data_IF_516982677064
#
_entry.id   IF_516982677064
#
_cell.length_a   1.000
_cell.length_b   1.000
_cell.length_c   1.000
_cell.angle_alpha   90.00
_cell.angle_beta   90.00
_cell.angle_gamma   90.00
#
_symmetry.space_group_name_H-M   'P 1'
#
loop_
_entity.id
_entity.type
_entity.pdbx_description
1 polymer ?
#
# COMPACT_ATOMS: atom_id res chain seq x y z
N UNK A 1 -7.78 -1.69 28.29
CA UNK A 1 -6.99 -1.90 27.20
C UNK A 1 -8.21 -1.48 26.27
N UNK A 2 -8.13 -0.57 25.09
CA UNK A 2 -9.16 0.19 23.84
C UNK A 2 -8.71 -0.14 22.94
N UNK A 3 -9.57 -0.07 21.30
CA UNK A 3 -9.16 0.06 20.18
C UNK A 3 -8.94 2.18 19.98
N UNK A 4 -7.73 2.23 19.29
CA UNK A 4 -7.37 3.62 19.20
C UNK A 4 -7.33 3.48 17.56
N UNK A 5 -8.29 4.60 17.13
CA UNK A 5 -6.94 5.40 15.46
C UNK A 5 -6.78 6.50 15.63
N UNK A 6 -5.45 6.95 15.51
CA UNK A 6 -4.43 7.59 15.96
C UNK A 6 -4.78 8.23 13.98
N UNK A 7 -5.05 9.57 13.99
CA UNK A 7 -5.33 10.16 12.64
C UNK A 7 -4.58 11.50 12.91
N UNK A 8 -4.47 12.36 11.81
CA UNK A 8 -4.64 13.96 11.71
C UNK A 8 -5.77 14.63 11.88
N UNK A 9 -5.91 15.61 12.66
CA UNK A 9 -7.10 16.11 12.94
C UNK A 9 -7.84 16.55 12.25
N UNK A 10 -7.87 16.85 11.04
CA UNK A 10 -8.87 17.37 9.77
C UNK A 10 -9.15 15.98 9.59
N UNK A 11 -9.26 14.93 9.98
CA UNK A 11 -10.17 13.62 9.43
C UNK A 11 -10.32 13.22 10.83
N UNK A 12 -10.97 13.97 11.69
CA UNK A 12 -11.37 13.67 13.16
C UNK A 12 -13.00 13.67 12.83
N UNK A 13 -13.64 14.70 12.42
CA UNK A 13 -15.07 15.01 11.99
C UNK A 13 -15.92 14.10 11.81
N UNK A 14 -15.12 13.75 9.95
CA UNK A 14 -15.24 12.67 9.14
C UNK A 14 -15.19 11.41 9.89
N UNK A 15 -14.34 11.33 10.31
CA UNK A 15 -14.50 9.51 11.45
C UNK A 15 -15.92 9.71 12.57
N UNK A 16 -16.13 10.54 13.36
CA UNK A 16 -16.76 10.41 13.91
C UNK A 16 -18.29 10.47 13.83
N UNK A 17 -18.20 10.95 12.03
CA UNK A 17 -19.60 10.85 11.12
C UNK A 17 -19.89 9.46 10.76
N UNK A 18 -18.44 8.73 10.99
CA UNK A 18 -18.79 7.62 10.04
C UNK A 18 -18.11 7.48 8.83
N UNK A 19 -17.88 8.42 8.28
CA UNK A 19 -16.78 7.91 7.07
C UNK A 19 -15.34 7.97 7.41
N UNK A 20 -15.33 6.33 6.73
CA UNK A 20 -13.68 6.02 6.99
C UNK A 20 -13.10 5.69 6.00
N UNK A 21 -11.32 5.88 5.88
CA UNK A 21 -10.81 5.56 4.83
C UNK A 21 -10.26 4.16 5.53
N UNK A 22 -10.28 3.12 3.90
CA UNK A 22 -9.71 2.07 3.88
C UNK A 22 -8.77 1.99 3.27
N UNK A 23 -7.07 1.33 3.70
CA UNK A 23 -6.33 1.91 2.49
C UNK A 23 -5.54 0.63 2.38
N UNK A 24 -5.32 0.16 0.87
CA UNK A 24 -4.36 -0.59 0.41
C UNK A 24 -3.39 -1.02 1.12
N UNK A 25 -3.48 -2.33 1.08
CA UNK A 25 -1.44 -3.01 1.09
C UNK A 25 -0.40 -2.24 0.58
N UNK A 26 -1.04 -2.47 -0.51
CA UNK A 26 -0.06 -1.92 -1.79
C UNK A 26 0.16 -0.31 -1.26
N UNK A 27 -0.21 0.60 -0.93
CA UNK A 27 -0.22 1.61 -0.33
C UNK A 27 0.60 1.73 0.67
N UNK A 28 0.63 0.82 1.77
CA UNK A 28 1.89 0.85 2.81
C UNK A 28 3.04 0.36 2.51
N UNK A 29 3.45 -0.17 1.03
CA UNK A 29 4.32 -0.58 0.72
C UNK A 29 5.24 0.60 0.11
N UNK A 30 4.09 1.37 -0.90
CA UNK A 30 4.85 2.52 -1.21
C UNK A 30 5.54 3.54 -0.54
N UNK A 31 4.17 3.86 1.06
CA UNK A 31 5.05 4.77 1.97
C UNK A 31 6.50 4.50 2.26
N UNK A 32 6.78 3.36 2.48
CA UNK A 32 8.38 3.34 2.75
C UNK A 32 8.97 3.53 1.61
N UNK A 33 8.84 2.73 0.56
CA UNK A 33 9.45 2.05 -0.71
C UNK A 33 10.00 4.03 -1.25
N UNK A 34 8.69 4.63 -1.70
CA UNK A 34 9.23 5.89 -2.22
C UNK A 34 9.00 6.86 -1.16
N UNK A 35 8.65 7.45 -0.03
CA UNK A 35 8.16 8.48 0.84
C UNK A 35 9.10 8.46 1.86
N UNK A 36 9.92 6.91 2.33
CA UNK A 36 10.88 6.97 3.78
C UNK A 36 9.93 6.69 4.72
N UNK A 37 8.54 6.99 4.84
CA UNK A 37 7.76 6.90 5.72
C UNK A 37 8.10 5.31 6.22
N UNK A 38 9.45 5.34 7.30
CA UNK A 38 9.53 3.39 7.64
C UNK A 38 8.92 3.54 9.10
N UNK A 39 8.32 4.25 9.22
CA UNK A 39 7.04 4.26 10.60
C UNK A 39 5.42 3.52 10.36
N UNK A 40 5.03 4.47 9.04
CA UNK A 40 3.63 3.91 8.80
C UNK A 40 3.61 3.01 7.64
N UNK A 41 4.76 3.11 6.89
CA UNK A 41 4.93 2.28 6.04
C UNK A 41 5.40 0.93 5.60
N UNK A 42 5.06 -0.18 5.83
CA UNK A 42 5.96 -1.11 5.21
C UNK A 42 6.06 -1.92 4.14
N UNK A 43 7.12 -1.78 3.14
CA UNK A 43 7.39 -2.16 1.98
C UNK A 43 6.97 -3.28 1.57
N UNK A 44 7.44 -4.42 2.66
CA UNK A 44 6.84 -5.87 2.44
C UNK A 44 5.48 -6.33 3.19
N UNK A 45 4.78 -5.15 3.45
CA UNK A 45 3.09 -5.02 3.66
C UNK A 45 2.17 -6.09 3.15
N UNK A 46 1.70 -7.42 3.39
CA UNK A 46 1.22 -8.37 3.10
C UNK A 46 1.98 -9.06 2.26
N UNK A 47 3.20 -8.95 2.26
CA UNK A 47 4.07 -9.93 0.79
C UNK A 47 4.74 -10.87 2.53
N UNK A 48 4.80 -12.18 1.44
CA UNK A 48 5.83 -13.23 2.32
C UNK A 48 6.76 -13.71 0.78
N UNK A 49 8.05 -13.92 1.18
CA UNK A 49 8.90 -14.45 0.96
C UNK A 49 9.64 -15.49 0.74
N UNK A 50 9.63 -16.57 0.20
CA UNK A 50 10.25 -17.65 -0.06
C UNK A 50 11.46 -17.74 -0.15
N UNK A 51 12.45 -18.12 0.00
CA UNK A 51 14.05 -18.21 -1.02
C UNK A 51 14.21 -19.71 -1.10
N UNK A 52 15.03 -19.82 -1.86
CA UNK A 52 15.88 -21.16 -2.49
C UNK A 52 16.84 -20.56 -3.07
N UNK A 53 18.14 -20.76 -1.99
CA UNK A 53 19.41 -20.91 -2.40
C UNK A 53 19.81 -21.61 -3.42
N UNK A 54 19.72 -22.63 -3.22
CA UNK A 54 20.25 -24.03 -3.92
C UNK A 54 18.98 -25.15 -3.68
N UNK A 55 18.62 -25.71 -4.06
CA UNK A 55 17.91 -26.99 -4.48
C UNK A 55 18.15 -27.82 -5.41
N UNK A 56 19.20 -28.94 -4.93
CA UNK A 56 19.34 -29.77 -5.99
C UNK A 56 18.72 -31.17 -5.66
N UNK A 57 17.86 -31.82 -6.68
CA UNK A 57 17.26 -32.71 -6.50
C UNK A 57 17.78 -33.99 -7.37
N UNK A 58 18.23 -35.31 -7.23
CA UNK A 58 18.68 -36.24 -7.76
C UNK A 58 17.52 -36.87 -8.48
N UNK A 59 18.37 -37.60 -9.45
CA UNK A 59 16.88 -38.54 -10.44
C UNK A 59 16.63 -40.04 -9.53
N UNK A 60 15.63 -40.12 -8.75
CA UNK A 60 14.74 -41.41 -8.25
C UNK A 60 15.14 -41.17 -6.44
N UNK A 61 15.28 -40.01 -6.03
CA UNK A 61 15.43 -40.06 -4.26
C UNK A 61 14.20 -38.69 -4.48
N UNK A 62 13.38 -39.56 -3.76
CA UNK A 62 11.88 -38.90 -2.73
C UNK A 62 12.10 -37.91 -2.34
N UNK A 63 12.69 -36.61 -2.91
CA UNK A 63 12.52 -35.14 -2.05
C UNK A 63 10.61 -35.45 -2.58
N UNK A 64 9.68 -35.78 -2.19
CA UNK A 64 8.57 -35.57 -2.64
C UNK A 64 7.78 -34.44 -2.06
N UNK A 65 7.95 -33.91 -0.77
CA UNK A 65 8.03 -32.75 -0.17
C UNK A 65 8.37 -31.23 -0.94
N UNK A 66 9.91 -31.36 -1.37
CA UNK A 66 10.07 -30.15 -1.81
C UNK A 66 9.49 -30.26 -3.04
N UNK A 67 9.90 -31.46 -4.22
CA UNK A 67 9.65 -31.56 -5.67
C UNK A 67 7.75 -31.51 -5.72
N UNK A 68 7.14 -31.73 -5.00
CA UNK A 68 5.86 -31.30 -4.80
C UNK A 68 5.04 -30.27 -4.39
N UNK A 69 6.00 -29.37 -3.55
CA UNK A 69 5.78 -28.03 -3.31
C UNK A 69 5.77 -26.98 -4.69
N UNK A 70 7.22 -27.50 -5.20
CA UNK A 70 7.33 -26.58 -6.70
C UNK A 70 6.53 -26.71 -7.95
N UNK A 71 6.02 -28.29 -7.90
CA UNK A 71 5.35 -28.64 -8.89
C UNK A 71 3.96 -28.27 -8.69
N UNK A 72 2.96 -28.12 -7.53
CA UNK A 72 2.11 -27.56 -6.64
C UNK A 72 2.44 -25.57 -7.43
N UNK A 73 3.19 -24.80 -6.91
CA UNK A 73 3.21 -23.67 -7.36
C UNK A 73 3.55 -23.46 -8.82
N UNK A 74 3.93 -24.74 -9.66
CA UNK A 74 3.75 -24.74 -11.15
C UNK A 74 5.03 -24.03 -11.75
N UNK A 75 5.49 -24.38 -10.86
CA UNK A 75 7.52 -23.94 -11.25
C UNK A 75 8.27 -24.89 -12.13
N UNK A 76 8.08 -26.16 -11.64
CA UNK A 76 7.97 -27.26 -12.94
C UNK A 76 7.18 -28.06 -13.21
N UNK A 77 7.39 -28.73 -14.25
CA UNK A 77 6.58 -29.96 -15.42
C UNK A 77 7.57 -31.16 -15.33
N UNK A 78 6.87 -32.20 -15.12
CA UNK A 78 7.59 -33.55 -15.91
C UNK A 78 8.17 -34.96 -14.83
N UNK A 79 8.17 -35.57 -15.30
CA UNK A 79 8.80 -36.87 -14.38
C UNK A 79 10.39 -37.01 -15.28
N UNK A 80 11.38 -36.22 -14.74
CA UNK A 80 12.79 -37.22 -14.64
C UNK A 80 13.60 -36.27 -15.22
N UNK A 81 14.45 -35.55 -14.36
CA UNK A 81 15.75 -34.84 -14.41
C UNK A 81 16.28 -34.67 -13.46
N UNK A 82 17.45 -34.34 -13.23
CA UNK A 82 17.97 -33.93 -12.01
C UNK A 82 17.81 -32.55 -12.22
N UNK A 83 16.92 -31.60 -10.57
CA UNK A 83 17.06 -30.39 -11.44
C UNK A 83 17.43 -29.69 -9.95
N UNK A 84 18.48 -28.44 -10.58
CA UNK A 84 19.04 -27.35 -9.83
C UNK A 84 17.93 -26.36 -10.31
N UNK A 85 17.61 -25.62 -9.02
CA UNK A 85 16.52 -24.31 -8.90
C UNK A 85 18.10 -23.53 -7.68
N UNK A 86 18.45 -22.56 -7.88
CA UNK A 86 19.49 -21.84 -7.38
C UNK A 86 18.89 -19.99 -7.43
N UNK A 87 18.94 -19.37 -6.17
CA UNK A 87 18.60 -18.02 -6.14
C UNK A 87 17.30 -17.57 -6.83
N UNK A 88 16.67 -18.65 -6.00
CA UNK A 88 14.63 -17.97 -6.51
C UNK A 88 14.27 -17.55 -5.26
N UNK A 89 13.48 -16.33 -5.60
CA UNK A 89 12.57 -15.75 -4.66
C UNK A 89 11.04 -16.02 -5.20
N UNK A 90 10.32 -16.74 -4.36
CA UNK A 90 9.23 -16.27 -4.44
C UNK A 90 8.73 -15.63 -3.59
N UNK A 91 7.75 -14.61 -4.10
CA UNK A 91 6.74 -13.46 -3.58
C UNK A 91 5.63 -13.93 -3.99
N UNK A 92 4.71 -14.34 -2.43
CA UNK A 92 3.28 -14.51 -2.54
C UNK A 92 2.50 -13.25 -1.39
N UNK A 93 2.35 -12.53 -2.22
CA UNK A 93 0.79 -11.06 -1.66
C UNK A 93 -0.44 -11.98 -1.78
N UNK A 94 -0.84 -10.92 -0.34
CA UNK A 94 -2.15 -10.73 -0.31
C UNK A 94 -2.70 -8.95 -0.79
N UNK A 95 -3.91 -9.16 -1.63
CA UNK A 95 -3.96 -7.74 -1.63
C UNK A 95 -5.57 -7.52 -1.13
N UNK A 96 -5.30 -6.65 -0.50
CA UNK A 96 -6.93 -5.95 -0.10
C UNK A 96 -6.68 -4.70 0.96
N UNK A 97 -8.21 -4.17 1.72
CA UNK A 97 -7.83 -2.94 2.08
C UNK A 97 -8.11 -3.11 3.92
N UNK A 98 -7.81 -2.33 4.37
CA UNK A 98 -7.00 -2.32 5.88
C UNK A 98 -7.56 -0.96 6.60
N UNK A 99 -8.09 -1.29 7.75
CA UNK A 99 -8.74 -0.34 9.14
C UNK A 99 -7.44 -0.60 9.97
N UNK A 100 -6.44 0.68 10.13
CA UNK A 100 -5.45 -0.18 11.28
C UNK A 100 -5.77 0.62 12.43
N UNK A 101 -5.54 -0.24 13.80
CA UNK A 101 -6.05 0.53 14.88
C UNK A 101 -4.83 0.65 16.02
N UNK A 102 -4.59 1.11 16.88
CA UNK A 102 -3.53 0.52 17.99
C UNK A 102 -4.54 -0.05 19.00
N UNK A 103 -4.08 -1.16 19.82
CA UNK A 103 -5.08 -1.68 20.40
C UNK A 103 -4.05 -1.41 22.12
N UNK A 104 -4.38 -0.69 23.59
CA UNK A 104 -3.51 -1.15 24.22
C UNK A 104 -4.55 0.01 25.32
N UNK A 105 -2.86 0.72 26.31
CA UNK A 105 -3.41 1.61 26.78
C UNK A 105 -3.03 2.99 26.68
N UNK A 106 -4.45 4.06 26.14
CA UNK A 106 -4.08 5.16 25.31
C UNK A 106 -2.95 5.67 25.58
N UNK A 107 -2.26 5.76 27.35
CA UNK A 107 -1.54 7.24 27.65
C UNK A 107 0.06 6.29 26.88
N UNK A 108 0.20 5.23 26.68
CA UNK A 108 1.09 4.17 26.56
C UNK A 108 1.45 4.87 25.01
N UNK A 109 0.01 4.35 23.89
CA UNK A 109 -0.02 4.50 22.59
C UNK A 109 0.71 5.96 21.98
N UNK A 110 0.23 6.89 23.32
CA UNK A 110 0.22 8.61 22.60
C UNK A 110 1.63 7.96 22.47
N UNK A 111 2.42 7.82 23.76
CA UNK A 111 3.89 8.18 23.46
C UNK A 111 5.09 7.48 22.12
N UNK A 112 4.11 6.72 21.49
CA UNK A 112 4.78 5.93 20.22
C UNK A 112 3.84 6.52 18.69
N UNK A 113 2.45 6.92 18.83
CA UNK A 113 1.96 7.44 17.74
C UNK A 113 2.11 8.44 17.45
N UNK A 114 1.85 9.46 18.68
CA UNK A 114 2.33 11.11 18.12
C UNK A 114 3.84 11.50 17.85
N UNK A 115 4.41 10.74 17.70
CA UNK A 115 5.38 10.83 17.15
C UNK A 115 6.00 11.30 15.32
N UNK A 116 5.05 10.49 14.93
CA UNK A 116 5.08 10.88 13.65
C UNK A 116 3.88 11.19 12.95
N UNK A 117 3.12 12.35 13.33
CA UNK A 117 2.27 13.47 12.47
C UNK A 117 0.92 13.02 13.03
N UNK A 118 0.44 11.88 14.09
CA UNK A 118 -0.77 12.10 14.66
C UNK A 118 -0.82 13.12 15.56
N UNK A 119 -2.16 14.02 15.48
CA UNK A 119 -2.32 14.87 16.28
C UNK A 119 -3.68 14.75 17.04
N UNK A 120 -4.46 13.67 16.68
CA UNK A 120 -5.41 13.08 16.94
C UNK A 120 -6.01 11.32 17.34
N UNK A 121 -7.08 11.31 18.19
CA UNK A 121 -7.46 9.76 17.99
C UNK A 121 -8.67 9.51 18.55
N UNK A 122 -9.43 8.93 18.10
CA UNK A 122 -10.54 8.12 18.29
C UNK A 122 -10.97 7.19 19.05
N UNK A 123 -11.42 6.75 20.24
CA UNK A 123 -11.94 5.19 20.09
C UNK A 123 -12.91 4.34 19.49
N UNK A 124 -12.53 3.14 19.52
CA UNK A 124 -13.86 2.34 18.99
C UNK A 124 -13.80 1.05 20.05
N UNK A 125 -15.14 1.26 20.13
CA UNK A 125 -15.56 0.46 21.44
C UNK A 125 -15.87 -1.25 21.11
N UNK A 126 -16.03 -1.61 20.18
CA UNK A 126 -16.06 -2.65 19.50
C UNK A 126 -15.89 -3.01 17.81
N UNK A 127 -14.72 -3.16 17.75
CA UNK A 127 -14.12 -3.84 16.43
C UNK A 127 -15.03 -4.65 15.62
N UNK A 128 -15.48 -5.63 16.44
CA UNK A 128 -16.01 -6.75 15.16
C UNK A 128 -17.67 -6.28 14.86
N UNK A 129 -18.37 -5.48 15.71
CA UNK A 129 -19.47 -4.94 15.45
C UNK A 129 -19.57 -3.98 14.84
N UNK A 130 -17.93 -3.02 14.85
CA UNK A 130 -18.39 -2.14 13.90
C UNK A 130 -17.74 -2.37 11.79
N UNK A 131 -16.96 -3.44 12.70
CA UNK A 131 -16.82 -4.42 10.77
C UNK A 131 -17.92 -4.98 10.59
N UNK A 132 -18.72 -5.63 11.19
CA UNK A 132 -20.31 -6.25 10.79
C UNK A 132 -20.58 -4.74 10.19
N UNK A 133 -21.40 -3.83 11.12
CA UNK A 133 -21.89 -2.64 10.45
C UNK A 133 -20.98 -1.90 9.28
N UNK A 134 -19.77 -1.63 9.51
CA UNK A 134 -19.37 -1.58 8.02
C UNK A 134 -19.69 -2.62 6.26
N UNK A 135 -20.14 -3.60 6.73
CA UNK A 135 -19.96 -4.75 6.15
C UNK A 135 -21.29 -4.54 5.27
N UNK A 136 -22.52 -4.34 6.45
CA UNK A 136 -23.61 -4.41 6.30
C UNK A 136 -24.42 -3.37 5.34
N UNK A 137 -23.96 -2.29 6.17
CA UNK A 137 -24.96 -0.83 5.60
C UNK A 137 -23.72 0.33 5.15
N UNK A 138 -22.42 -0.26 4.75
CA UNK A 138 -21.41 1.13 4.35
C UNK A 138 -21.72 0.86 2.94
N UNK A 139 -21.51 2.22 2.40
CA UNK A 139 -21.24 2.51 0.98
C UNK A 139 -20.17 3.13 0.46
N UNK A 140 -19.56 2.93 -0.29
CA UNK A 140 -18.24 3.86 -0.92
C UNK A 140 -18.88 4.56 -1.42
N UNK A 141 -17.77 5.16 -1.81
CA UNK A 141 -17.78 7.20 -2.33
C UNK A 141 -18.62 6.89 -3.86
N UNK A 142 -19.45 5.73 -4.56
CA UNK A 142 -20.07 5.59 -5.77
C UNK A 142 -21.12 5.51 -5.14
N UNK A 143 -22.01 4.74 -3.85
CA UNK A 143 -22.65 4.79 -3.45
C UNK A 143 -23.01 2.67 -3.18
N UNK A 144 -21.94 2.21 -3.86
CA UNK A 144 -22.16 0.93 -3.65
C UNK A 144 -21.63 0.30 -2.57
N UNK A 145 -22.69 -0.94 -2.33
CA UNK A 145 -22.55 -1.43 -0.59
C UNK A 145 -21.13 -2.26 -0.47
N UNK A 146 -20.49 -2.12 0.85
CA UNK A 146 -19.53 -2.82 0.99
C UNK A 146 -19.54 -4.43 0.84
N UNK A 147 -20.79 -4.99 1.20
CA UNK A 147 -21.09 -6.42 0.90
C UNK A 147 -20.75 -6.73 -0.16
N UNK A 148 -21.31 -5.89 -1.54
CA UNK A 148 -21.00 -6.73 -3.01
C UNK A 148 -19.63 -6.40 -3.51
N UNK A 149 -18.68 -5.78 -2.86
CA UNK A 149 -17.23 -5.34 -3.33
C UNK A 149 -16.69 -6.15 -2.62
N UNK A 150 -16.69 -6.57 -1.16
CA UNK A 150 -15.75 -6.89 -0.16
C UNK A 150 -16.15 -8.26 -0.10
N UNK A 151 -15.75 -9.45 0.51
CA UNK A 151 -15.96 -10.45 1.60
C UNK A 151 -15.94 -10.13 2.65
N UNK A 152 -16.52 -11.25 3.56
CA UNK A 152 -16.85 -10.28 4.59
C UNK A 152 -15.47 -10.07 5.16
N UNK A 153 -15.30 -9.03 6.25
CA UNK A 153 -14.05 -8.67 6.71
C UNK A 153 -13.69 -9.68 8.07
N UNK A 154 -12.38 -9.49 7.97
CA UNK A 154 -11.49 -10.22 9.02
C UNK A 154 -11.22 -8.98 10.35
N UNK A 155 -11.04 -9.28 11.82
CA UNK A 155 -10.87 -8.98 12.92
C UNK A 155 -9.98 -9.17 13.17
N UNK A 156 -8.59 -8.57 13.35
CA UNK A 156 -7.46 -9.51 14.24
C UNK A 156 -5.95 -8.45 14.73
N UNK A 157 -5.93 -8.95 15.46
CA UNK A 157 -4.54 -8.44 16.50
C UNK A 157 -3.98 -8.84 15.09
N UNK A 158 -2.49 -7.81 14.40
CA UNK A 158 -1.47 -7.99 13.75
C UNK A 158 -0.05 -8.76 14.30
N UNK A 159 0.26 -10.28 14.18
CA UNK A 159 1.15 -10.62 14.37
C UNK A 159 2.46 -10.18 13.96
N UNK A 160 3.64 -10.05 14.84
CA UNK A 160 5.19 -9.21 14.28
C UNK A 160 6.09 -10.62 14.49
N UNK A 161 6.91 -10.41 13.77
CA UNK A 161 7.85 -11.54 13.38
C UNK A 161 8.47 -11.04 11.12
N UNK A 162 9.63 -12.54 11.26
CA UNK A 162 9.74 -12.39 9.94
C UNK A 162 8.94 -12.74 8.57
N UNK A 163 8.66 -12.20 7.32
CA UNK A 163 7.86 -13.07 6.52
C UNK A 163 8.85 -13.18 5.58
N UNK A 164 10.60 -13.43 5.63
CA UNK A 164 11.22 -14.16 4.55
C UNK A 164 11.90 -15.52 5.53
N UNK A 165 11.54 -16.38 4.21
CA UNK A 165 11.43 -18.05 4.76
C UNK A 165 12.76 -19.18 3.79
N UNK A 166 13.39 -19.71 4.10
CA UNK A 166 13.81 -20.89 3.59
C UNK A 166 12.87 -21.64 2.88
N UNK A 167 12.98 -22.52 2.07
CA UNK A 167 11.95 -23.37 1.31
C UNK A 167 12.15 -24.51 1.90
N UNK A 168 13.23 -24.84 2.90
CA UNK A 168 13.55 -26.34 3.36
C UNK A 168 12.93 -26.02 5.60
N UNK A 169 12.86 -24.92 5.21
CA UNK A 169 12.34 -24.54 6.78
C UNK A 169 10.87 -24.54 7.28
N UNK A 170 10.00 -24.61 5.81
CA UNK A 170 8.66 -24.31 5.40
C UNK A 170 7.67 -25.33 5.10
N UNK A 171 6.47 -25.36 5.21
CA UNK A 171 5.90 -26.38 4.62
C UNK A 171 4.72 -25.63 3.45
N UNK A 172 6.14 -25.02 2.30
CA UNK A 172 5.50 -25.01 1.42
C UNK A 172 5.61 -23.52 0.74
N UNK A 173 5.57 -22.75 0.01
CA UNK A 173 5.70 -21.28 -0.20
C UNK A 173 4.65 -20.64 1.07
N UNK A 174 5.07 -19.75 1.30
CA UNK A 174 4.33 -18.76 2.71
C UNK A 174 3.76 -17.95 2.17
N UNK A 175 2.05 -17.82 2.22
CA UNK A 175 1.27 -16.79 1.63
C UNK A 175 1.54 -15.65 2.70
N UNK A 176 1.66 -14.54 1.76
CA UNK A 176 1.16 -12.83 2.35
C UNK A 176 -0.08 -12.89 3.09
N UNK A 177 0.25 -11.84 4.22
CA UNK A 177 -1.03 -11.51 5.18
C UNK A 177 -1.26 -10.22 5.30
N UNK A 178 -2.22 -9.30 4.99
CA UNK A 178 -2.12 -8.22 6.02
C UNK A 178 -2.75 -8.26 7.23
N UNK A 179 -2.34 -9.21 7.90
CA UNK A 179 -2.27 -9.71 9.45
C UNK A 179 -0.81 -10.24 10.02
N UNK A 180 0.30 -9.70 9.30
CA UNK A 180 1.51 -9.85 9.91
C UNK A 180 2.27 -8.81 9.29
N UNK A 181 2.85 -8.02 10.37
CA UNK A 181 4.00 -7.07 9.89
C UNK A 181 5.41 -7.30 10.69
N UNK A 182 6.59 -6.68 10.21
CA UNK A 182 7.63 -6.69 10.34
C UNK A 182 8.14 -6.66 11.79
N UNK A 183 9.17 -6.69 12.63
CA UNK A 183 9.11 -7.03 14.40
C UNK A 183 9.35 -5.08 14.62
N UNK A 184 10.21 -4.49 14.04
CA UNK A 184 10.23 -2.75 13.56
C UNK A 184 8.70 -2.25 13.90
N UNK A 185 7.84 -2.85 13.81
CA UNK A 185 6.11 -1.81 14.09
C UNK A 185 5.50 -2.31 15.19
N UNK A 186 6.48 -3.31 16.09
CA UNK A 186 5.57 -4.10 17.25
C UNK A 186 5.02 -2.86 18.52
N UNK A 187 5.51 -2.09 18.45
CA UNK A 187 5.08 -0.76 19.10
C UNK A 187 4.48 -0.18 18.72
N UNK A 188 3.26 -0.15 17.22
CA UNK A 188 2.09 0.62 16.80
C UNK A 188 0.90 -0.88 17.84
N UNK A 189 1.06 -1.79 17.66
CA UNK A 189 0.23 -2.85 18.75
C UNK A 189 -0.96 -2.63 17.97
N UNK A 190 -0.66 -3.31 16.57
CA UNK A 190 -1.90 -2.54 15.67
C UNK A 190 -2.99 -4.17 15.95
N UNK A 191 -4.30 -3.55 15.59
CA UNK A 191 -5.45 -4.82 15.30
C UNK A 191 -6.14 -3.55 14.13
N UNK A 192 -6.09 -4.90 13.14
CA UNK A 192 -6.69 -4.62 11.51
C UNK A 192 -8.60 -4.94 11.96
N UNK A 193 -8.90 -4.46 10.69
CA UNK A 193 -10.75 -4.51 10.07
C UNK A 193 -9.80 -5.08 8.37
N UNK A 194 -9.75 -6.06 8.21
CA UNK A 194 -9.14 -6.13 7.28
C UNK A 194 -10.46 -7.03 5.64
N UNK A 195 -10.28 -6.30 4.52
CA UNK A 195 -11.39 -6.27 3.42
C UNK A 195 -10.60 -7.06 2.33
N UNK A 196 -10.73 -7.82 2.27
CA UNK A 196 -10.86 -8.74 0.68
C UNK A 196 -11.79 -8.47 -0.20
N UNK A 197 -11.17 -7.80 -1.62
CA UNK A 197 -11.98 -7.11 -2.42
C UNK A 197 -12.26 -9.09 -3.28
N UNK A 198 -13.76 -9.02 -4.11
CA UNK A 198 -14.56 -10.32 -4.57
C UNK A 198 -13.24 -10.24 -5.94
N UNK A 199 -12.76 -9.52 -6.21
CA UNK A 199 -12.51 -8.73 -7.94
C UNK A 199 -11.07 -7.71 -7.15
N UNK A 200 -9.90 -8.04 -8.36
CA UNK A 200 -9.15 -7.35 -7.92
C UNK A 200 -9.34 -5.78 -8.24
N UNK A 201 -9.33 -4.73 -7.30
CA UNK A 201 -9.33 -3.06 -7.12
C UNK A 201 -7.57 -2.48 -7.59
N UNK A 202 -7.84 -1.59 -8.85
CA UNK A 202 -6.70 -1.03 -8.87
C UNK A 202 -6.72 0.51 -8.66
N UNK A 203 -7.30 0.49 -6.57
CA UNK A 203 -7.13 1.96 -6.42
C UNK A 203 -6.92 1.74 -5.11
N UNK A 204 -6.12 2.70 -4.17
CA UNK A 204 -5.38 3.13 -3.18
C UNK A 204 -6.43 2.92 -1.82
N UNK A 205 -7.26 3.19 -1.86
CA UNK A 205 -8.35 3.61 -0.48
C UNK A 205 -9.61 3.17 -1.13
N UNK A 206 -10.78 2.93 -0.12
CA UNK A 206 -11.86 3.22 -0.28
C UNK A 206 -12.22 4.01 0.67
N UNK A 207 -12.92 5.20 0.39
CA UNK A 207 -13.47 5.72 1.58
C UNK A 207 -15.26 5.47 1.62
N UNK A 208 -15.06 5.04 2.83
CA UNK A 208 -16.38 4.58 3.07
C UNK A 208 -17.65 5.33 4.16
N UNK A 209 -18.84 5.57 3.89
CA UNK A 209 -19.51 6.29 4.78
C UNK A 209 -20.86 5.05 5.26
N UNK A 210 -20.62 5.29 6.78
CA UNK A 210 -21.47 4.32 7.39
C UNK A 210 -21.77 4.61 8.82
N UNK A 211 -23.34 4.26 9.43
CA UNK A 211 -23.95 5.07 10.12
C UNK A 211 -23.15 4.22 11.55
N UNK A 212 -22.86 5.10 12.10
CA UNK A 212 -22.04 4.73 13.44
C UNK A 212 -22.51 6.11 14.74
N UNK A 213 -24.00 6.10 14.66
CA UNK A 213 -24.82 6.37 15.69
C UNK A 213 -25.06 5.56 16.75
N UNK A 214 -25.11 5.97 18.00
CA UNK A 214 -25.10 5.03 19.46
C UNK A 214 -23.78 5.46 20.12
N UNK A 215 -22.77 5.99 19.60
CA UNK A 215 -21.31 6.10 20.19
C UNK A 215 -20.03 5.15 19.93
N UNK A 216 -20.07 4.47 19.21
CA UNK A 216 -19.33 3.09 18.67
C UNK A 216 -18.08 3.87 18.51
N UNK A 217 -17.80 4.99 18.44
CA UNK A 217 -16.66 6.16 18.27
C UNK A 217 -16.65 7.39 18.69
N UNK A 218 -15.73 7.64 19.88
CA UNK A 218 -15.90 8.83 21.05
C UNK A 218 -14.65 9.02 20.49
N UNK A 219 -14.33 10.63 20.57
CA UNK A 219 -13.18 11.54 20.68
C UNK A 219 -12.58 11.22 21.88
N UNK A 220 -11.21 10.80 21.63
CA UNK A 220 -10.27 10.83 22.86
C UNK A 220 -9.57 11.88 23.33
N UNK A 221 -8.80 12.59 22.08
CA UNK A 221 -8.29 13.87 22.01
C UNK A 221 -8.22 14.39 20.82
N UNK A 222 -8.02 15.81 20.56
CA UNK A 222 -7.57 16.54 19.35
C UNK A 222 -6.76 17.75 20.12
N UNK A 223 -5.38 17.42 19.25
CA UNK A 223 -4.03 18.49 19.47
C UNK A 223 -4.31 19.55 18.82
N UNK A 224 -3.39 21.08 18.09
CA UNK A 224 -3.46 21.46 17.65
C UNK A 224 -2.93 20.82 16.16
N UNK A 225 -3.54 21.37 15.05
CA UNK A 225 -2.85 21.05 13.64
C UNK A 225 -1.62 20.86 13.67
N UNK A 226 -0.84 19.37 12.84
CA UNK A 226 0.46 19.28 13.12
C UNK A 226 0.86 20.44 11.42
N UNK A 227 1.52 21.16 11.22
CA UNK A 227 1.75 21.92 10.06
C UNK A 227 2.10 20.38 8.89
N UNK A 228 1.48 21.41 7.75
CA UNK A 228 1.69 20.08 6.52
C UNK A 228 2.94 20.28 5.88
N UNK A 229 3.72 21.10 5.85
CA UNK A 229 5.69 21.03 5.47
C UNK A 229 6.14 20.22 6.62
N UNK A 230 5.69 19.52 8.13
CA UNK A 230 5.87 18.46 8.54
C UNK A 230 5.85 17.09 8.18
N UNK A 231 4.49 17.41 7.85
CA UNK A 231 3.99 15.67 7.34
C UNK A 231 4.38 14.79 6.43
N UNK A 232 5.23 13.64 6.50
CA UNK A 232 5.44 12.80 5.63
C UNK A 232 4.16 11.68 4.61
N UNK A 233 3.52 12.53 5.22
CA UNK A 233 1.77 11.73 4.65
C UNK A 233 1.50 11.48 3.04
N UNK A 234 1.87 10.63 2.77
CA UNK A 234 0.95 11.29 1.46
C UNK A 234 -0.76 11.79 1.01
N UNK A 235 -1.48 11.41 1.67
CA UNK A 235 -2.47 12.35 2.32
C UNK A 235 -2.25 13.65 2.20
N UNK A 236 -1.21 14.35 3.20
CA UNK A 236 -1.15 15.68 3.08
C UNK A 236 -0.45 16.20 1.84
N UNK A 237 0.03 15.49 0.56
CA UNK A 237 0.32 16.09 -0.50
C UNK A 237 -0.62 16.80 -1.14
N UNK A 238 -0.51 17.87 -1.27
CA UNK A 238 -1.88 18.35 -2.00
C UNK A 238 -1.76 18.55 -3.33
N UNK A 239 -0.15 18.46 -3.73
CA UNK A 239 0.07 19.00 -5.59
C UNK A 239 0.57 17.49 -5.69
N UNK A 240 -0.03 17.12 -6.62
CA UNK A 240 0.50 15.68 -7.60
C UNK A 240 1.81 15.90 -8.36
N UNK A 241 2.01 17.71 -8.63
CA UNK A 241 3.47 17.32 -9.69
C UNK A 241 4.55 17.18 -8.31
N UNK A 242 4.19 17.69 -7.19
CA UNK A 242 5.44 17.21 -5.89
C UNK A 242 5.14 15.90 -5.65
N UNK A 243 4.48 15.36 -6.06
CA UNK A 243 4.02 13.37 -5.42
C UNK A 243 4.68 13.01 -6.52
N UNK A 244 4.67 13.12 -8.07
CA UNK A 244 5.37 12.43 -9.23
C UNK A 244 6.55 13.02 -9.63
N UNK A 245 7.06 14.19 -8.75
CA UNK A 245 8.30 14.73 -8.19
C UNK A 245 9.06 13.82 -7.74
N UNK A 246 8.66 13.12 -6.42
CA UNK A 246 9.56 12.48 -5.68
C UNK A 246 9.36 10.89 -6.00
N UNK A 247 8.35 10.58 -6.48
CA UNK A 247 8.27 9.62 -7.47
C UNK A 247 9.52 9.12 -8.75
N UNK A 248 9.70 9.83 -9.23
CA UNK A 248 10.48 9.88 -10.42
C UNK A 248 12.12 10.12 -9.47
N UNK A 249 12.48 11.06 -8.25
CA UNK A 249 13.63 11.27 -7.68
C UNK A 249 13.54 9.58 -7.36
N UNK A 250 13.46 8.98 -6.57
CA UNK A 250 13.14 7.78 -6.49
C UNK A 250 13.41 6.59 -7.22
N UNK A 251 12.73 6.47 -8.28
CA UNK A 251 13.19 5.39 -9.11
C UNK A 251 14.80 5.59 -9.65
N UNK A 252 15.05 7.17 -10.14
CA UNK A 252 16.82 7.53 -10.48
C UNK A 252 17.64 6.90 -9.36
N UNK A 253 17.14 7.33 -8.46
CA UNK A 253 17.83 6.65 -7.21
C UNK A 253 18.04 5.18 -7.12
N UNK A 254 17.60 4.40 -7.08
CA UNK A 254 17.59 3.16 -6.91
C UNK A 254 17.81 2.54 -8.51
N UNK A 255 17.69 2.87 -9.63
CA UNK A 255 18.48 2.59 -10.56
C UNK A 255 17.93 1.35 -11.01
N UNK A 256 18.72 0.55 -12.13
CA UNK A 256 18.74 -0.91 -12.38
C UNK A 256 17.25 -1.46 -12.41
N UNK A 257 17.18 -3.17 -12.05
CA UNK A 257 15.86 -3.89 -11.70
C UNK A 257 14.73 -3.06 -10.54
N UNK A 258 15.65 -2.47 -9.75
CA UNK A 258 14.96 -1.52 -8.75
C UNK A 258 14.00 -1.12 -8.67
N UNK A 259 14.43 0.27 -9.44
CA UNK A 259 13.66 1.91 -10.31
C UNK A 259 12.79 0.64 -10.89
N UNK A 260 12.86 -0.17 -12.08
CA UNK A 260 12.16 -0.71 -12.82
C UNK A 260 10.91 -1.10 -12.47
N UNK A 261 11.20 -2.30 -11.33
CA UNK A 261 9.72 -3.03 -10.65
C UNK A 261 9.31 -1.58 -9.40
N UNK A 262 9.72 -0.77 -9.04
CA UNK A 262 9.29 0.64 -8.67
C UNK A 262 7.89 1.32 -9.81
N UNK A 263 9.00 1.16 -10.64
CA UNK A 263 8.07 1.53 -12.42
C UNK A 263 6.83 1.21 -12.19
N UNK A 264 6.97 -0.40 -12.78
CA UNK A 264 5.83 -1.09 -12.84
C UNK A 264 4.63 -0.81 -11.84
N UNK A 265 5.28 -0.83 -10.40
CA UNK A 265 4.22 -0.31 -9.64
C UNK A 265 3.56 0.39 -9.59
N UNK A 266 4.21 2.12 -9.79
CA UNK A 266 3.55 2.88 -10.18
C UNK A 266 3.14 3.61 -11.18
N UNK A 267 2.98 3.18 -11.96
CA UNK A 267 2.33 3.31 -13.43
C UNK A 267 0.82 3.07 -13.38
N UNK A 268 0.20 2.62 -13.09
CA UNK A 268 -1.08 2.82 -12.62
C UNK A 268 -1.70 4.08 -11.93
N UNK A 269 -1.00 4.36 -11.24
CA UNK A 269 -1.02 5.34 -9.67
C UNK A 269 -0.89 6.89 -10.40
N UNK A 270 0.59 7.01 -11.46
CA UNK A 270 0.75 7.85 -12.00
C UNK A 270 0.14 8.73 -12.98
N UNK A 271 -0.96 7.56 -13.69
CA UNK A 271 -1.69 7.27 -14.61
C UNK A 271 -3.34 8.00 -14.07
N UNK A 272 -3.31 7.19 -13.13
CA UNK A 272 -4.48 7.75 -12.07
C UNK A 272 -4.48 9.24 -11.64
N UNK A 273 -3.15 9.76 -10.92
CA UNK A 273 -3.17 10.73 -10.49
C UNK A 273 -3.32 12.31 -11.50
N UNK A 274 -2.31 11.76 -12.14
CA UNK A 274 -2.68 12.77 -13.63
C UNK A 274 -4.20 12.11 -14.12
N UNK A 275 -4.75 11.63 -14.70
CA UNK A 275 -5.91 11.38 -15.25
C UNK A 275 -7.21 11.96 -14.10
N UNK A 276 -7.24 11.91 -12.76
CA UNK A 276 -7.79 13.37 -11.66
C UNK A 276 -7.51 14.58 -11.50
N UNK A 277 -6.18 14.63 -11.83
CA UNK A 277 -5.87 16.10 -11.86
C UNK A 277 -6.87 16.92 -12.74
N UNK A 278 -6.19 16.37 -14.19
CA UNK A 278 -7.10 16.69 -15.46
C UNK A 278 -8.91 16.79 -15.77
N UNK A 279 -9.08 16.07 -14.76
CA UNK A 279 -10.64 15.72 -14.95
C UNK A 279 -11.11 17.15 -13.87
N UNK A 280 -10.21 17.29 -12.98
CA UNK A 280 -10.57 18.32 -12.07
C UNK A 280 -10.41 19.71 -12.93
N UNK A 281 -9.76 19.84 -13.87
CA UNK A 281 -9.50 21.42 -14.35
C UNK A 281 -9.82 21.21 -15.90
N UNK A 282 -10.71 20.26 -16.00
CA UNK A 282 -11.80 20.43 -17.31
C UNK A 282 -10.70 20.50 -18.67
N UNK A 283 -9.60 20.29 -18.13
CA UNK A 283 -8.32 19.65 -19.71
C UNK A 283 -8.53 18.70 -20.78
N UNK A 284 -10.19 17.83 -20.99
CA UNK A 284 -10.08 16.29 -21.23
C UNK A 284 -9.03 15.77 -22.94
N UNK A 285 -9.68 17.11 -23.46
CA UNK A 285 -9.02 17.06 -24.79
C UNK A 285 -7.98 16.20 -25.47
N UNK A 286 -6.61 16.13 -24.28
CA UNK A 286 -5.39 16.08 -25.21
C UNK A 286 -4.79 14.47 -24.82
N UNK A 287 -5.74 13.50 -23.97
CA UNK A 287 -4.94 12.58 -23.66
C UNK A 287 -5.98 11.01 -24.48
N UNK A 288 -6.51 11.54 -25.11
CA UNK A 288 -6.84 10.19 -25.78
C UNK A 288 -5.91 9.34 -27.09
N UNK A 289 -5.10 10.50 -27.12
CA UNK A 289 -3.68 9.52 -28.00
C UNK A 289 -2.74 9.00 -26.93
N UNK A 290 -2.74 8.94 -25.65
CA UNK A 290 -1.16 8.77 -25.21
C UNK A 290 -1.81 7.40 -24.39
N UNK A 291 -2.80 6.95 -23.85
CA UNK A 291 -3.22 5.70 -23.29
C UNK A 291 -3.67 4.51 -24.87
N UNK A 292 -3.47 5.01 -25.75
CA UNK A 292 -3.39 3.89 -26.82
C UNK A 292 -1.78 3.31 -27.56
N UNK A 293 -0.95 4.15 -26.84
CA UNK A 293 0.36 3.51 -27.19
C UNK A 293 0.97 2.86 -26.18
N UNK A 294 0.41 2.53 -24.97
CA UNK A 294 1.10 2.03 -24.31
C UNK A 294 1.01 0.43 -23.97
N UNK A 295 0.26 -0.21 -24.64
CA UNK A 295 -0.98 -1.63 -24.32
C UNK A 295 0.06 -2.35 -25.34
N UNK A 296 1.18 -2.01 -26.02
CA UNK A 296 1.44 -2.96 -26.99
C UNK A 296 2.69 -2.86 -27.26
N UNK A 297 3.44 -1.97 -26.52
CA UNK A 297 5.48 -3.03 -26.75
C UNK A 297 5.98 -2.61 -24.85
N UNK A 298 6.74 -3.90 -24.42
CA UNK A 298 7.27 -3.74 -22.85
C UNK A 298 8.07 -3.01 -23.12
N UNK A 299 7.70 -1.31 -22.76
CA UNK A 299 8.50 -0.38 -22.58
C UNK A 299 9.58 -0.13 -22.01
N UNK A 300 10.74 0.65 -22.25
CA UNK A 300 11.87 0.43 -21.26
C UNK A 300 11.81 1.58 -20.20
N UNK A 301 12.39 1.85 -19.10
CA UNK A 301 12.63 2.98 -18.35
C UNK A 301 12.51 4.30 -18.64
N UNK A 302 13.39 4.52 -19.61
CA UNK A 302 13.48 5.93 -20.80
C UNK A 302 12.33 6.07 -21.08
N UNK A 303 11.17 4.94 -21.98
CA UNK A 303 10.13 5.81 -22.12
C UNK A 303 9.20 6.20 -21.50
N UNK A 304 9.18 5.71 -19.92
CA UNK A 304 8.47 6.10 -18.90
C UNK A 304 9.10 7.63 -18.46
N UNK A 305 10.16 7.89 -18.44
CA UNK A 305 11.05 9.44 -17.95
C UNK A 305 10.26 10.07 -18.86
N UNK A 306 10.00 9.57 -20.26
CA UNK A 306 9.97 10.62 -21.59
C UNK A 306 8.57 11.08 -21.36
N UNK A 307 7.69 9.69 -20.95
CA UNK A 307 6.41 9.97 -21.07
C UNK A 307 5.86 10.87 -20.10
N UNK A 308 6.82 10.65 -18.60
CA UNK A 308 6.23 11.98 -17.29
C UNK A 308 6.92 12.90 -17.14
N UNK A 309 8.02 13.25 -18.25
CA UNK A 309 8.49 14.60 -18.58
C UNK A 309 7.61 15.38 -19.41
N UNK A 310 7.30 14.58 -20.75
CA UNK A 310 5.87 15.00 -21.37
C UNK A 310 4.81 15.63 -20.75
N UNK A 311 4.27 14.51 -19.88
CA UNK A 311 3.39 14.75 -19.57
C UNK A 311 3.87 16.33 -18.30
N UNK A 312 4.69 16.32 -17.30
CA UNK A 312 5.46 17.50 -16.74
C UNK A 312 5.49 18.92 -17.53
N UNK A 313 6.00 18.37 -18.80
CA UNK A 313 6.24 19.36 -19.88
C UNK A 313 4.64 20.09 -20.21
N UNK A 314 3.04 19.15 -20.51
CA UNK A 314 1.83 19.31 -20.94
C UNK A 314 1.32 20.33 -19.49
N UNK A 315 1.72 20.12 -18.26
CA UNK A 315 1.26 19.76 -17.66
C UNK A 315 1.63 21.60 -16.62
N UNK A 316 2.60 21.85 -16.85
CA UNK A 316 3.34 23.22 -16.25
C UNK A 316 3.75 24.21 -17.20
N UNK A 317 3.40 23.58 -18.80
CA UNK A 317 4.38 24.81 -19.70
C UNK A 317 5.69 24.72 -19.87
N UNK A 318 6.55 23.73 -19.12
CA UNK A 318 7.90 24.50 -18.62
C UNK A 318 8.75 23.18 -19.65
N UNK A 319 9.35 23.51 -20.43
CA UNK A 319 10.45 22.31 -20.85
C UNK A 319 11.31 21.63 -20.04
N UNK A 320 11.54 20.60 -20.47
CA UNK A 320 12.64 19.61 -19.71
C UNK A 320 13.57 20.31 -18.94
N UNK A 321 14.01 21.67 -19.27
CA UNK A 321 14.92 22.19 -18.38
C UNK A 321 14.66 23.33 -17.54
N UNK A 322 12.99 24.13 -18.33
CA UNK A 322 12.64 24.62 -16.99
C UNK A 322 11.67 23.98 -15.96
N UNK A 323 12.07 22.25 -16.31
CA UNK A 323 11.66 21.67 -14.86
C UNK A 323 12.84 21.38 -14.12
N UNK A 324 13.68 20.53 -14.84
CA UNK A 324 14.99 21.10 -14.34
C UNK A 324 15.43 22.00 -13.08
N UNK A 325 15.49 23.18 -13.81
CA UNK A 325 15.54 24.06 -12.99
C UNK A 325 14.58 24.82 -12.50
N UNK A 326 13.39 24.02 -11.95
CA UNK A 326 12.35 24.47 -10.96
C UNK A 326 12.75 23.57 -9.72
N UNK A 327 13.20 22.54 -10.48
CA UNK A 327 13.69 21.52 -9.57
C UNK A 327 14.64 21.73 -8.10
N UNK A 328 15.67 22.17 -9.16
CA UNK A 328 17.11 22.71 -8.64
C UNK A 328 16.81 23.98 -7.80
N UNK A 329 16.01 24.73 -8.20
CA UNK A 329 15.43 25.68 -7.21
C UNK A 329 14.67 25.68 -5.89
N UNK A 330 13.98 24.59 -6.20
CA UNK A 330 13.19 23.65 -4.64
C UNK A 330 14.10 23.50 -3.45
N UNK A 331 15.63 23.01 -4.10
CA UNK A 331 16.67 22.23 -2.72
C UNK A 331 16.99 23.19 -2.55
N UNK A 332 17.16 24.80 -3.28
CA UNK A 332 18.27 25.85 -2.60
C UNK A 332 17.40 26.87 -1.74
N UNK A 333 16.33 26.53 -1.08
CA UNK A 333 15.57 27.68 -0.21
C UNK A 333 15.18 26.60 1.40
#
# INVERSE_FOLDING_TARGET
MGFYRFMASKYMDDTLKGKLRFTSLSYYRLMEKVWDDGWIGDCQEGQAFTTIDKLDLPPGVDVDGARKKLEDARMIKGSGFHLTISNLINVSEENGFVLCFAKGELNDLKKEMLRDGYDSCASFRDLDLIARKIYESGVDGEGRRLSDIFDRPIVKDVSYGANQFELREVEGFVRGSALVKREKYIEQNECRIFFSPKVDLDIDFVNVSVDLSGGYVVEEFRLAPIPASISKRLDDIEDPLVLLGNIRNKIYSLGGEEGLALYKQSQGRAALLAYWQLRKDHRWHRLDTFFCMSNHNGGSMAQFTRLLDQYFELVTGMDYWGVANWAHSLRSN
#
